data_IF_452899834147
#
_entry.id   IF_452899834147
#
_cell.length_a   1.000
_cell.length_b   1.000
_cell.length_c   1.000
_cell.angle_alpha   90.00
_cell.angle_beta   90.00
_cell.angle_gamma   90.00
#
_symmetry.space_group_name_H-M   'P 1'
#
loop_
_entity.id
_entity.type
_entity.pdbx_description
1 polymer ?
#
# COMPACT_ATOMS: atom_id res chain seq x y z
N UNK A 1 8.91 9.74 -4.95
CA UNK A 1 7.66 8.87 -4.55
C UNK A 1 7.29 8.50 -2.88
N UNK A 2 8.64 8.35 -2.12
CA UNK A 2 9.10 8.59 -0.88
C UNK A 2 8.54 9.71 -0.09
N UNK A 3 8.85 10.93 -0.99
CA UNK A 3 8.76 12.34 0.01
C UNK A 3 7.08 12.91 -0.27
N UNK A 4 6.29 12.37 -1.50
CA UNK A 4 4.81 12.17 -1.69
C UNK A 4 4.42 10.78 -0.59
N UNK A 5 4.66 10.02 -0.55
CA UNK A 5 4.20 9.00 0.62
C UNK A 5 4.22 10.07 2.12
N UNK A 6 5.45 10.80 2.56
CA UNK A 6 5.98 11.19 3.58
C UNK A 6 5.01 12.67 3.62
N UNK A 7 4.61 13.12 2.69
CA UNK A 7 3.54 13.89 2.53
C UNK A 7 2.32 13.46 2.92
N UNK A 8 1.61 12.73 2.18
CA UNK A 8 0.21 11.76 2.64
C UNK A 8 0.11 11.53 4.24
N UNK A 9 1.45 10.90 4.60
CA UNK A 9 1.41 10.63 6.04
C UNK A 9 1.58 11.50 7.25
N UNK A 10 2.52 12.79 7.23
CA UNK A 10 2.61 13.68 7.95
C UNK A 10 1.68 14.97 7.53
N UNK A 11 1.43 15.34 6.87
CA UNK A 11 0.57 16.30 6.37
C UNK A 11 -0.85 15.68 6.77
N UNK A 12 -1.29 14.82 6.89
CA UNK A 12 -2.44 13.95 7.05
C UNK A 12 -2.61 13.92 8.84
N UNK A 13 -1.42 14.20 9.35
CA UNK A 13 -1.75 14.47 10.99
C UNK A 13 -1.55 12.94 11.45
N UNK A 14 -0.97 11.60 10.59
CA UNK A 14 -0.80 10.32 11.07
C UNK A 14 -2.63 9.75 10.94
N UNK A 15 -3.47 10.28 10.25
CA UNK A 15 -4.83 9.79 10.21
C UNK A 15 -4.66 8.81 8.33
N UNK A 16 -3.70 9.08 8.21
CA UNK A 16 -3.36 7.98 6.56
C UNK A 16 -2.45 6.99 7.07
N UNK A 17 -3.15 5.62 7.04
CA UNK A 17 -2.87 4.73 7.27
C UNK A 17 -1.77 4.00 6.59
N UNK A 18 -1.71 4.06 5.44
CA UNK A 18 -0.84 3.70 4.48
C UNK A 18 -0.82 4.38 3.21
N UNK A 19 0.40 4.28 2.27
CA UNK A 19 0.14 5.16 1.41
C UNK A 19 0.90 3.85 0.12
N UNK A 20 0.11 3.72 -1.27
CA UNK A 20 0.47 2.42 -1.77
C UNK A 20 0.76 3.09 -3.14
N UNK A 21 1.73 2.87 -3.84
CA UNK A 21 2.70 3.16 -5.32
C UNK A 21 2.44 2.53 -6.03
N UNK A 22 1.88 2.12 -7.00
CA UNK A 22 1.87 1.65 -8.24
C UNK A 22 2.42 2.28 -9.53
N UNK A 23 3.69 1.58 -9.68
CA UNK A 23 4.57 2.39 -10.40
C UNK A 23 4.27 1.35 -11.89
N UNK A 24 3.88 1.57 -13.03
CA UNK A 24 2.78 0.97 -14.24
C UNK A 24 3.36 1.32 -15.44
N UNK A 25 4.62 0.78 -16.14
CA UNK A 25 5.23 1.14 -17.60
C UNK A 25 4.25 1.02 -18.30
N UNK A 26 4.12 1.77 -19.04
CA UNK A 26 3.24 2.03 -20.66
C UNK A 26 3.86 1.77 -22.19
N UNK A 27 5.30 1.22 -21.75
CA UNK A 27 6.66 1.58 -23.19
C UNK A 27 6.72 -0.15 -23.17
N UNK A 28 8.48 0.00 -23.75
CA UNK A 28 8.23 -1.03 -24.02
C UNK A 28 8.42 -2.54 -23.09
N UNK A 29 8.05 -2.31 -22.12
CA UNK A 29 7.73 -3.07 -20.73
C UNK A 29 6.57 -3.01 -20.09
N UNK A 30 5.90 -3.84 -20.20
CA UNK A 30 4.45 -4.23 -18.92
C UNK A 30 4.62 -4.35 -17.44
N UNK A 31 6.69 -4.58 -17.52
CA UNK A 31 6.57 -4.40 -15.60
C UNK A 31 5.79 -3.05 -14.90
N UNK A 32 5.28 -3.93 -14.12
CA UNK A 32 4.66 -3.32 -13.25
C UNK A 32 5.48 -3.53 -11.84
N UNK A 33 5.49 -1.95 -10.93
CA UNK A 33 5.82 -2.58 -9.62
C UNK A 33 4.72 -2.07 -8.29
N UNK A 34 5.52 -1.95 -7.43
CA UNK A 34 4.47 -1.46 -5.55
C UNK A 34 5.55 -0.65 -4.90
N UNK A 35 5.05 -0.08 -4.45
CA UNK A 35 5.81 0.47 -2.92
C UNK A 35 4.68 0.93 -2.27
N UNK A 36 5.02 0.64 -0.48
CA UNK A 36 4.41 0.86 0.42
C UNK A 36 5.09 1.46 1.52
N UNK A 37 4.13 2.47 2.11
CA UNK A 37 4.87 3.40 3.10
C UNK A 37 3.64 3.56 4.29
N UNK A 38 3.94 3.08 5.74
CA UNK A 38 3.58 3.54 6.63
C UNK A 38 3.74 4.62 7.70
N UNK A 39 2.75 4.95 8.59
CA UNK A 39 3.16 5.95 9.75
C UNK A 39 3.79 4.82 10.54
N UNK A 40 4.92 5.14 11.08
CA UNK A 40 5.75 4.94 12.25
C UNK A 40 5.91 5.74 13.82
N UNK A 41 4.82 5.52 14.77
CA UNK A 41 4.81 6.44 15.66
C UNK A 41 6.14 5.67 16.98
N UNK A 42 7.24 6.69 17.17
CA UNK A 42 8.20 6.52 18.14
C UNK A 42 7.72 6.97 19.80
N UNK A 43 7.82 6.28 20.24
CA UNK A 43 7.65 6.90 21.82
C UNK A 43 8.69 7.21 21.78
N UNK A 44 9.08 8.53 22.67
CA UNK A 44 10.15 9.23 23.31
C UNK A 44 9.86 9.10 24.82
N UNK A 45 11.30 9.05 25.42
CA UNK A 45 11.57 8.47 26.79
C UNK A 45 11.49 9.92 27.41
N UNK A 46 11.35 10.91 27.28
CA UNK A 46 10.92 12.36 27.76
C UNK A 46 9.31 12.46 28.03
N UNK A 47 9.28 13.48 28.39
CA UNK A 47 7.80 13.99 28.70
C UNK A 47 7.32 14.79 26.99
N UNK A 48 8.28 14.54 25.97
CA UNK A 48 7.39 15.06 25.17
C UNK A 48 7.04 14.48 24.33
N UNK A 49 6.23 15.11 23.05
CA UNK A 49 4.90 14.02 22.23
C UNK A 49 5.73 13.19 21.19
N UNK A 50 5.17 11.89 21.35
CA UNK A 50 5.43 11.01 20.05
C UNK A 50 6.01 11.66 18.87
N UNK A 51 7.23 11.06 18.58
CA UNK A 51 7.30 10.88 16.75
C UNK A 51 6.94 10.45 16.38
N UNK A 52 6.05 11.23 14.85
CA UNK A 52 5.72 10.66 13.77
C UNK A 52 6.64 10.81 12.50
N UNK A 53 7.13 9.45 12.04
CA UNK A 53 8.12 9.27 11.24
C UNK A 53 6.88 8.04 10.28
N UNK A 54 7.78 7.95 8.91
CA UNK A 54 7.35 7.26 7.52
C UNK A 54 8.66 5.93 7.78
N UNK A 55 7.67 4.88 7.71
CA UNK A 55 8.76 3.54 7.75
C UNK A 55 8.39 2.94 5.75
N UNK A 56 9.44 2.80 5.28
CA UNK A 56 9.01 1.73 4.22
C UNK A 56 8.24 0.36 4.34
N UNK A 57 7.44 -0.35 4.00
CA UNK A 57 6.49 -1.48 4.44
C UNK A 57 7.03 -2.63 3.18
N UNK A 58 7.08 -1.75 1.98
CA UNK A 58 7.32 -2.21 0.72
C UNK A 58 8.07 -1.56 -0.20
N UNK A 59 9.38 -2.25 -1.30
CA UNK A 59 10.34 -1.20 -1.96
C UNK A 59 10.03 -1.91 -3.39
N UNK A 60 9.20 -1.36 -3.89
CA UNK A 60 9.78 -1.68 -5.63
C UNK A 60 9.44 -2.98 -5.95
N UNK A 61 8.23 -3.90 -5.39
CA UNK A 61 7.88 -5.11 -5.45
C UNK A 61 7.13 -5.21 -7.00
N UNK A 62 7.99 -5.58 -7.51
CA UNK A 62 7.65 -6.70 -9.17
C UNK A 62 6.06 -6.95 -8.79
N UNK A 63 5.00 -6.69 -9.53
CA UNK A 63 3.88 -7.50 -9.33
C UNK A 63 3.37 -8.15 -10.60
N UNK A 64 3.73 -7.33 -12.20
CA UNK A 64 3.88 -7.76 -13.08
C UNK A 64 5.20 -7.86 -13.88
N UNK A 65 5.34 -9.03 -14.77
CA UNK A 65 6.84 -9.03 -14.77
C UNK A 65 6.63 -8.26 -16.34
N UNK A 66 7.80 -8.44 -16.95
CA UNK A 66 8.07 -7.40 -18.26
C UNK A 66 6.97 -8.29 -19.41
N UNK A 67 6.85 -9.21 -19.63
CA UNK A 67 6.06 -9.94 -20.70
C UNK A 67 4.65 -9.76 -20.28
N UNK A 68 3.96 -8.90 -19.25
CA UNK A 68 2.93 -8.65 -18.88
C UNK A 68 1.57 -10.08 -17.82
N UNK A 69 2.90 -10.91 -17.18
CA UNK A 69 2.49 -12.29 -16.42
C UNK A 69 2.60 -11.80 -15.29
N UNK A 70 1.92 -12.56 -14.24
CA UNK A 70 2.48 -12.05 -12.66
C UNK A 70 3.93 -12.82 -12.02
N UNK A 71 4.62 -12.06 -11.21
CA UNK A 71 5.62 -12.03 -10.53
C UNK A 71 5.32 -13.03 -9.40
N UNK A 72 6.06 -14.34 -9.56
CA UNK A 72 5.83 -15.62 -8.09
C UNK A 72 5.72 -14.66 -7.06
N UNK A 73 5.06 -15.58 -6.10
CA UNK A 73 5.20 -15.70 -4.75
C UNK A 73 4.67 -14.67 -3.77
N UNK A 74 4.18 -13.48 -4.28
CA UNK A 74 3.94 -12.76 -2.95
C UNK A 74 2.70 -11.91 -2.77
N UNK A 75 2.18 -11.70 -1.54
CA UNK A 75 0.88 -11.58 -1.08
C UNK A 75 1.01 -10.51 -0.14
N UNK A 76 -0.16 -9.40 0.09
CA UNK A 76 -0.41 -8.68 1.21
C UNK A 76 -1.32 -8.83 1.80
N UNK A 77 -1.00 -9.18 3.44
CA UNK A 77 -2.57 -8.86 4.47
C UNK A 77 -2.40 -7.26 4.83
N UNK A 78 -3.44 -6.44 4.76
CA UNK A 78 -4.51 -5.23 5.26
C UNK A 78 -5.43 -5.43 6.32
N UNK A 79 -4.68 -5.23 7.96
CA UNK A 79 -5.68 -5.35 8.63
C UNK A 79 -6.60 -4.09 8.58
N UNK A 80 -7.61 -4.95 8.45
CA UNK A 80 -9.57 -4.05 8.54
C UNK A 80 -9.04 -3.24 9.55
N UNK A 81 -8.46 -2.92 10.55
CA UNK A 81 -8.05 -2.23 11.01
C UNK A 81 -7.81 -0.15 10.59
N UNK A 82 -7.50 -0.80 9.64
CA UNK A 82 -6.41 -0.04 8.57
C UNK A 82 -7.37 1.05 8.23
N UNK A 83 -8.59 0.62 7.64
CA UNK A 83 -9.62 1.58 7.01
C UNK A 83 -10.84 1.82 7.69
N UNK A 84 -10.98 1.88 9.12
CA UNK A 84 -12.07 2.30 9.90
C UNK A 84 -11.37 2.65 11.41
N UNK A 85 -12.15 4.06 11.89
CA UNK A 85 -12.11 3.74 13.26
C UNK A 85 -12.41 2.14 14.22
N UNK A 86 -11.54 1.87 14.97
CA UNK A 86 -11.76 0.45 15.67
C UNK A 86 -12.86 0.45 16.30
N UNK A 87 -13.97 1.02 16.70
CA UNK A 87 -15.04 1.42 17.10
C UNK A 87 -16.62 1.18 16.66
N UNK A 88 -15.81 1.07 15.34
CA UNK A 88 -17.06 0.62 14.01
C UNK A 88 -16.95 -0.54 13.55
N UNK A 89 -15.43 -0.96 13.58
CA UNK A 89 -15.14 -2.42 13.24
C UNK A 89 -15.85 -3.44 14.08
N UNK A 90 -16.80 -4.50 13.19
CA UNK A 90 -17.46 -5.69 14.26
C UNK A 90 -16.25 -6.22 14.65
N UNK A 91 -16.22 -6.87 16.45
CA UNK A 91 -15.38 -7.42 17.02
C UNK A 91 -14.90 -8.67 16.10
N UNK A 92 -15.87 -9.22 15.54
CA UNK A 92 -15.21 -10.40 15.02
C UNK A 92 -14.62 -10.50 13.77
N UNK A 93 -14.13 -9.19 12.98
CA UNK A 93 -13.24 -8.89 11.99
C UNK A 93 -12.35 -7.83 12.62
N UNK A 94 -11.95 -7.40 13.88
CA UNK A 94 -11.03 -6.49 14.18
C UNK A 94 -9.66 -7.12 13.89
N UNK A 95 -9.60 -8.07 13.97
CA UNK A 95 -8.20 -8.95 13.95
C UNK A 95 -8.07 -9.33 12.52
N UNK A 96 -9.46 -9.19 11.68
CA UNK A 96 -9.19 -9.89 10.31
C UNK A 96 -8.32 -9.10 9.53
N UNK A 97 -8.02 -9.75 8.07
CA UNK A 97 -6.90 -8.80 6.89
C UNK A 97 -7.59 -9.00 5.41
N UNK A 98 -7.45 -7.94 4.90
CA UNK A 98 -7.89 -7.95 3.65
C UNK A 98 -6.77 -8.53 2.94
N UNK A 99 -6.46 -9.58 2.32
CA UNK A 99 -5.36 -10.40 1.30
C UNK A 99 -5.41 -9.57 -0.14
N UNK A 100 -4.35 -9.55 -0.64
CA UNK A 100 -4.19 -9.02 -2.03
C UNK A 100 -2.94 -9.72 -2.51
N UNK A 101 -3.31 -10.93 -3.44
CA UNK A 101 -2.07 -10.90 -4.41
C UNK A 101 -1.35 -10.62 -5.57
N UNK A 102 -0.22 -10.71 -5.97
CA UNK A 102 0.20 -10.14 -7.60
C UNK A 102 -1.05 -10.65 -8.38
N UNK A 103 -2.19 -11.30 -8.47
CA UNK A 103 -2.94 -11.88 -8.85
C UNK A 103 -3.92 -10.78 -9.54
N UNK A 104 -4.56 -10.65 -8.27
CA UNK A 104 -5.19 -9.56 -7.61
C UNK A 104 -5.07 -8.33 -8.18
N UNK A 105 -4.13 -8.09 -8.40
CA UNK A 105 -3.48 -6.54 -8.88
C UNK A 105 -3.65 -6.70 -10.23
N UNK A 106 -3.02 -7.85 -10.76
CA UNK A 106 -2.78 -7.93 -12.29
C UNK A 106 -4.16 -7.37 -12.72
N UNK A 107 -5.19 -8.34 -12.03
CA UNK A 107 -6.63 -8.32 -12.98
C UNK A 107 -7.58 -7.30 -12.69
N UNK A 108 -6.67 -6.38 -11.91
CA UNK A 108 -7.68 -5.06 -11.27
C UNK A 108 -6.91 -4.14 -12.37
N UNK A 109 -5.58 -4.46 -12.79
CA UNK A 109 -4.78 -3.39 -13.60
C UNK A 109 -5.42 -3.72 -14.80
N UNK A 110 -5.33 -5.44 -15.26
CA UNK A 110 -6.15 -5.22 -17.13
C UNK A 110 -7.24 -4.70 -17.00
N UNK A 111 -8.48 -4.75 -15.96
CA UNK A 111 -9.32 -4.17 -16.16
C UNK A 111 -9.43 -2.66 -16.42
N UNK A 112 -8.64 -1.97 -15.71
CA UNK A 112 -8.64 -0.68 -15.99
C UNK A 112 -7.72 -0.38 -17.44
N UNK A 113 -7.05 -1.03 -17.82
CA UNK A 113 -6.20 -0.56 -19.01
C UNK A 113 -6.94 -0.97 -20.24
N UNK A 114 -7.83 -1.78 -20.40
CA UNK A 114 -9.12 -2.31 -21.29
C UNK A 114 -9.97 -1.08 -21.27
N UNK A 115 -10.58 -0.40 -19.82
CA UNK A 115 -11.74 0.74 -19.87
C UNK A 115 -10.94 1.75 -20.61
N UNK A 116 -9.24 2.21 -20.29
CA UNK A 116 -8.63 3.29 -20.91
C UNK A 116 -8.58 3.36 -22.64
N UNK A 117 -8.89 1.93 -23.08
CA UNK A 117 -8.81 1.85 -24.67
C UNK A 117 -10.04 1.97 -25.19
N UNK A 118 -10.90 2.45 -24.26
CA UNK A 118 -12.37 2.00 -24.84
C UNK A 118 -12.92 3.97 -25.19
#
# INVERSE_FOLDING_TARGET
>A
MEELARQYIIEGGGNTRRVVFLSVNHGASKKATLSIWKPQITARNDDSLPMLSVETEVANLTFRNADGGPSSGWWMAFPVADFAPKLLIPESVLYASIHISSNDLLTCLGEVEVERRA
#
